data_IF_668254462897
#
_entry.id   IF_668254462897
#
_cell.length_a   1.000
_cell.length_b   1.000
_cell.length_c   1.000
_cell.angle_alpha   90.00
_cell.angle_beta   90.00
_cell.angle_gamma   90.00
#
_symmetry.space_group_name_H-M   'P 1'
#
loop_
_entity.id
_entity.type
_entity.pdbx_description
1 polymer ?
#
# COMPACT_ATOMS: atom_id res chain seq x y z
N UNK A 1 -5.76 -7.96 -3.78
CA UNK A 1 -4.07 -7.77 -4.59
C UNK A 1 -4.11 -9.21 -4.83
N UNK A 2 -4.54 -10.38 -4.38
CA UNK A 2 -5.22 -11.52 -4.89
C UNK A 2 -5.50 -11.68 -6.36
N UNK A 3 -6.51 -11.12 -6.62
CA UNK A 3 -6.85 -10.92 -7.96
C UNK A 3 -6.19 -10.11 -9.33
N UNK A 4 -5.68 -9.22 -8.40
CA UNK A 4 -4.02 -8.52 -9.53
C UNK A 4 -3.05 -9.72 -9.17
N UNK A 5 -2.84 -10.38 -8.58
CA UNK A 5 -1.85 -11.61 -8.63
C UNK A 5 -1.92 -12.76 -9.45
N UNK A 6 -3.15 -13.17 -9.21
CA UNK A 6 -3.66 -14.39 -10.10
C UNK A 6 -3.98 -13.90 -11.51
N UNK A 7 -4.35 -12.74 -11.63
CA UNK A 7 -4.05 -11.58 -13.24
C UNK A 7 -2.82 -11.86 -13.57
N UNK A 8 -2.10 -11.44 -13.26
CA UNK A 8 -0.53 -11.42 -13.33
C UNK A 8 0.12 -12.74 -13.66
N UNK A 9 -0.09 -13.79 -13.21
CA UNK A 9 0.04 -15.06 -13.19
C UNK A 9 -0.32 -15.94 -14.33
N UNK A 10 -1.63 -15.73 -14.80
CA UNK A 10 -2.13 -15.87 -16.01
C UNK A 10 -1.65 -15.52 -17.27
N UNK A 11 -0.93 -14.29 -17.05
CA UNK A 11 -0.03 -13.31 -18.67
C UNK A 11 1.66 -13.57 -17.91
N UNK A 12 2.00 -14.52 -16.99
CA UNK A 12 3.35 -15.45 -17.46
C UNK A 12 4.18 -14.52 -16.33
N UNK A 13 3.79 -14.30 -15.34
CA UNK A 13 4.11 -13.43 -14.31
C UNK A 13 4.36 -14.45 -13.19
N UNK A 14 5.45 -14.55 -12.14
CA UNK A 14 5.38 -15.13 -11.06
C UNK A 14 5.20 -14.05 -9.89
N UNK A 15 3.84 -14.07 -9.20
CA UNK A 15 3.45 -13.73 -8.27
C UNK A 15 3.46 -13.77 -6.75
N UNK A 16 3.85 -13.30 -6.20
CA UNK A 16 3.83 -13.60 -4.48
C UNK A 16 3.61 -12.96 -3.67
N UNK A 17 2.63 -12.94 -2.90
CA UNK A 17 1.94 -11.95 -2.06
C UNK A 17 2.27 -12.52 -0.65
N UNK A 18 2.90 -11.82 -0.27
CA UNK A 18 3.59 -12.29 1.27
C UNK A 18 2.41 -11.36 2.41
N UNK A 19 2.18 -12.49 3.33
CA UNK A 19 1.50 -12.18 4.59
C UNK A 19 2.49 -10.72 5.70
N UNK A 20 2.08 -10.08 5.59
CA UNK A 20 2.85 -8.89 6.44
C UNK A 20 2.77 -9.85 8.15
N UNK A 21 3.92 -9.52 9.09
CA UNK A 21 3.90 -10.11 10.49
C UNK A 21 2.29 -9.58 11.08
N UNK A 22 2.15 -10.07 11.82
CA UNK A 22 0.41 -9.80 12.46
C UNK A 22 -0.41 -9.82 11.60
N UNK A 23 -0.67 -9.74 10.67
CA UNK A 23 -1.83 -9.54 9.77
C UNK A 23 -2.05 -11.43 9.00
N UNK A 24 -3.39 -11.36 9.16
CA UNK A 24 -4.15 -12.33 8.88
C UNK A 24 -4.07 -13.51 10.32
N UNK A 25 -3.82 -13.04 11.48
CA UNK A 25 -4.05 -13.68 12.62
C UNK A 25 -5.34 -13.46 13.56
N UNK A 26 -4.97 -12.60 14.34
CA UNK A 26 -5.85 -11.80 15.12
C UNK A 26 -5.46 -10.04 15.77
N UNK A 27 -6.27 -9.36 16.24
CA UNK A 27 -5.80 -8.13 16.29
C UNK A 27 -4.66 -8.07 17.18
N UNK A 28 -4.58 -8.79 18.13
CA UNK A 28 -3.84 -9.02 19.10
C UNK A 28 -2.18 -9.76 18.79
N UNK A 29 -2.43 -10.40 17.98
CA UNK A 29 -0.81 -10.76 17.32
C UNK A 29 -0.57 -9.29 16.40
N UNK A 30 -1.29 -8.71 15.86
CA UNK A 30 -1.03 -7.67 15.19
C UNK A 30 -0.54 -6.45 16.01
N UNK A 31 -0.74 -6.18 17.35
CA UNK A 31 -0.86 -5.02 18.37
C UNK A 31 0.80 -5.79 18.60
N UNK A 32 1.14 -6.88 18.73
CA UNK A 32 2.98 -6.76 19.09
C UNK A 32 3.76 -6.45 17.50
N UNK A 33 3.31 -6.69 16.98
CA UNK A 33 3.96 -5.92 15.68
C UNK A 33 4.06 -4.40 15.38
N UNK A 34 5.15 -4.16 14.38
CA UNK A 34 5.36 -2.53 14.34
C UNK A 34 5.96 -2.90 13.12
N UNK A 35 5.61 -1.64 11.99
CA UNK A 35 5.79 -1.00 10.75
C UNK A 35 7.64 -1.97 10.14
N UNK A 36 8.47 -1.63 11.26
CA UNK A 36 9.39 -2.68 10.99
C UNK A 36 9.54 -4.10 11.02
N UNK A 37 8.68 -4.46 11.49
CA UNK A 37 8.34 -6.03 11.28
C UNK A 37 7.59 -6.38 10.36
N UNK A 38 6.75 -5.70 9.61
CA UNK A 38 5.99 -5.44 8.21
C UNK A 38 6.92 -5.48 7.22
N UNK A 39 8.00 -4.34 7.13
CA UNK A 39 8.92 -3.98 6.14
C UNK A 39 9.87 -4.99 6.15
N UNK A 40 10.08 -5.89 6.98
CA UNK A 40 10.90 -7.46 7.32
C UNK A 40 10.44 -8.57 6.38
N UNK A 41 9.01 -8.32 6.61
CA UNK A 41 8.13 -9.47 5.83
C UNK A 41 8.19 -9.33 3.99
N UNK A 42 7.74 -8.16 4.51
CA UNK A 42 7.99 -7.66 2.63
C UNK A 42 9.79 -7.96 1.97
N UNK A 43 10.38 -7.55 2.85
CA UNK A 43 11.98 -8.04 2.67
C UNK A 43 12.23 -9.15 2.31
N UNK A 44 11.94 -10.10 3.14
CA UNK A 44 12.35 -11.21 2.61
C UNK A 44 11.03 -12.15 1.12
N UNK A 45 10.34 -11.81 1.59
CA UNK A 45 9.65 -11.97 0.31
C UNK A 45 10.17 -11.31 -1.27
N UNK A 46 10.47 -10.46 -0.95
CA UNK A 46 11.49 -9.78 -2.13
C UNK A 46 12.94 -10.79 -2.14
N UNK A 47 13.56 -10.30 -1.66
CA UNK A 47 14.70 -11.33 -1.40
C UNK A 47 14.70 -12.87 -1.35
N UNK A 48 13.59 -13.29 -1.41
CA UNK A 48 13.10 -14.88 -1.95
C UNK A 48 12.63 -14.75 -3.11
N UNK A 49 11.69 -13.85 -3.98
CA UNK A 49 11.71 -13.68 -5.55
C UNK A 49 12.78 -13.28 -6.32
N UNK A 50 13.75 -12.96 -5.98
CA UNK A 50 15.06 -12.43 -6.11
C UNK A 50 16.27 -14.00 -6.88
N UNK A 51 15.60 -14.88 -5.77
CA UNK A 51 17.04 -16.03 -6.07
C UNK A 51 15.93 -17.04 -7.55
N UNK A 52 14.75 -16.56 -7.51
CA UNK A 52 14.54 -17.35 -9.03
C UNK A 52 14.19 -16.27 -9.78
N UNK A 53 13.89 -15.12 -10.22
CA UNK A 53 13.44 -13.78 -11.11
C UNK A 53 14.55 -12.89 -10.78
N UNK A 54 14.74 -12.54 -12.48
CA UNK A 54 15.75 -11.86 -13.20
C UNK A 54 15.85 -10.16 -12.61
N UNK A 55 14.19 -10.00 -13.02
CA UNK A 55 13.53 -8.63 -12.69
C UNK A 55 12.49 -8.67 -11.72
N UNK A 56 12.29 -7.80 -10.74
CA UNK A 56 11.43 -8.20 -9.89
C UNK A 56 10.55 -6.71 -9.68
N UNK A 57 9.95 -6.71 -9.76
CA UNK A 57 8.66 -5.74 -9.56
C UNK A 57 8.04 -5.56 -8.09
N UNK A 58 7.83 -4.79 -7.80
CA UNK A 58 6.73 -4.32 -6.46
C UNK A 58 5.56 -3.65 -6.63
N UNK A 59 4.47 -4.16 -6.59
CA UNK A 59 2.98 -3.72 -6.35
C UNK A 59 2.28 -3.86 -5.10
N UNK A 60 1.60 -2.78 -5.00
CA UNK A 60 0.93 -2.92 -3.06
C UNK A 60 -0.30 -2.09 -3.14
N UNK A 61 -1.15 -1.64 -2.45
CA UNK A 61 -2.63 -1.84 -2.15
C UNK A 61 -2.45 -0.91 -0.56
N UNK A 62 -2.54 0.64 -0.30
CA UNK A 62 -2.91 1.40 1.06
C UNK A 62 -1.34 0.86 1.69
N UNK A 63 -0.91 0.36 3.14
CA UNK A 63 0.04 0.19 3.41
C UNK A 63 0.74 -0.86 2.40
N UNK A 64 0.41 -1.66 1.36
CA UNK A 64 1.72 -2.42 1.03
C UNK A 64 1.91 -1.47 -0.53
N UNK A 65 1.45 0.02 -0.43
CA UNK A 65 1.60 0.63 -1.87
C UNK A 65 2.68 1.21 -1.44
N UNK A 66 2.65 1.85 0.01
CA UNK A 66 3.55 2.79 1.01
C UNK A 66 4.89 1.79 1.61
N UNK A 67 4.67 0.58 1.50
CA UNK A 67 5.64 -0.57 1.59
C UNK A 67 6.36 -0.69 0.36
N UNK A 68 5.64 -0.56 -0.68
CA UNK A 68 6.00 -0.49 -2.12
C UNK A 68 7.25 0.94 -2.62
N UNK A 69 6.96 2.07 -1.69
CA UNK A 69 8.05 2.76 -1.66
C UNK A 69 8.88 2.55 -1.11
N UNK A 70 9.03 2.49 0.32
CA UNK A 70 9.95 2.08 1.08
C UNK A 70 10.96 0.90 0.62
N UNK A 71 10.43 -0.07 0.23
CA UNK A 71 11.30 -1.05 -0.53
C UNK A 71 12.14 -0.95 -1.88
N UNK A 72 11.66 0.34 -2.54
CA UNK A 72 12.08 0.86 -3.65
C UNK A 72 13.29 1.88 -3.11
N UNK A 73 13.04 2.55 -2.29
CA UNK A 73 14.25 3.48 -1.49
C UNK A 73 15.30 2.92 -1.23
N UNK A 74 15.46 1.57 -0.88
CA UNK A 74 16.21 0.33 0.05
C UNK A 74 16.85 -0.36 -0.89
N UNK A 75 16.04 -0.82 -2.38
CA UNK A 75 15.94 -1.68 -2.94
C UNK A 75 16.19 -1.00 -4.43
N UNK A 76 17.75 -0.66 -4.72
CA UNK A 76 17.75 0.87 -6.13
C UNK A 76 17.79 -0.56 -7.24
N UNK A 77 17.94 -2.23 -7.39
CA UNK A 77 17.58 -2.58 -8.10
C UNK A 77 16.44 -3.34 -8.42
N UNK A 78 15.33 -3.25 -7.89
CA UNK A 78 14.09 -2.97 -7.97
C UNK A 78 13.56 -2.79 -9.61
N UNK A 79 12.83 -3.68 -10.27
CA UNK A 79 12.79 -2.97 -11.88
C UNK A 79 11.93 -1.94 -12.01
N UNK A 80 10.85 -1.98 -11.26
CA UNK A 80 9.82 -0.74 -11.03
C UNK A 80 8.53 -1.08 -9.77
N UNK A 81 7.94 0.08 -9.63
CA UNK A 81 7.00 0.05 -8.38
C UNK A 81 5.57 0.67 -8.78
N UNK A 82 4.37 -0.37 -8.30
CA UNK A 82 2.96 -0.09 -8.65
C UNK A 82 2.42 0.26 -7.49
N UNK A 83 2.50 1.54 -6.34
CA UNK A 83 2.23 2.23 -5.43
C UNK A 83 0.44 2.29 -5.57
N UNK A 84 -0.34 1.73 -5.00
CA UNK A 84 -1.76 2.01 -5.10
C UNK A 84 -2.60 2.09 -3.87
N UNK A 85 -3.23 3.30 -4.05
CA UNK A 85 -3.48 4.23 -2.40
C UNK A 85 -2.79 4.37 -1.70
N UNK A 86 -1.84 4.67 -2.13
CA UNK A 86 -0.49 4.80 -0.77
C UNK A 86 -0.39 6.01 -0.23
N UNK A 87 0.11 5.79 0.88
CA UNK A 87 0.04 6.94 1.64
C UNK A 87 1.17 7.65 1.92
N UNK A 88 2.06 8.48 1.74
CA UNK A 88 3.10 9.41 1.86
C UNK A 88 3.30 10.64 2.39
N UNK A 89 1.99 11.00 2.89
CA UNK A 89 1.95 12.20 4.26
C UNK A 89 1.22 12.23 5.38
N UNK A 90 1.92 11.69 6.32
CA UNK A 90 1.04 11.81 7.81
C UNK A 90 0.05 12.74 8.13
N UNK A 91 0.56 14.25 7.11
CA UNK A 91 -0.25 15.28 7.31
C UNK A 91 -1.61 15.75 6.36
N UNK A 92 -1.84 14.86 5.58
CA UNK A 92 -2.49 14.97 5.08
C UNK A 92 -4.11 14.17 5.60
N UNK A 93 -3.65 13.98 6.86
CA UNK A 93 -4.48 12.61 7.50
C UNK A 93 -5.89 13.75 8.06
N UNK A 94 -7.15 13.85 7.99
CA UNK A 94 -8.00 15.26 8.61
C UNK A 94 -8.01 14.75 9.98
N UNK A 95 -7.35 13.91 10.74
CA UNK A 95 -8.19 12.96 12.02
C UNK A 95 -6.83 13.41 13.09
N UNK A 96 -7.09 14.64 13.76
CA UNK A 96 -6.35 15.01 14.71
C UNK A 96 -5.69 14.53 15.96
N UNK A 97 -6.51 13.62 16.07
CA UNK A 97 -6.31 12.22 16.59
C UNK A 97 -5.01 11.68 16.59
N UNK A 98 -4.68 11.29 15.38
CA UNK A 98 -3.43 10.67 14.94
C UNK A 98 -1.97 11.60 15.41
N UNK A 99 -2.15 12.91 15.68
CA UNK A 99 -1.17 13.50 16.20
C UNK A 99 -0.40 13.74 17.33
N UNK A 100 -1.68 12.87 18.57
CA UNK A 100 -1.76 12.61 19.82
C UNK A 100 -1.74 11.05 19.98
N UNK A 101 -1.46 10.01 18.71
CA UNK A 101 -1.62 8.78 19.16
C UNK A 101 -0.67 8.03 19.89
N UNK A 102 0.40 8.55 19.85
CA UNK A 102 1.01 8.19 21.05
C UNK A 102 0.93 8.00 22.70
N UNK A 103 -0.14 9.06 23.12
CA UNK A 103 -0.42 9.05 24.32
C UNK A 103 -1.87 8.29 24.37
N UNK A 104 -2.36 8.82 23.35
CA UNK A 104 -3.85 8.27 23.10
C UNK A 104 -4.34 6.51 23.30
N UNK A 105 -3.02 6.13 23.04
CA UNK A 105 -2.93 4.67 22.68
C UNK A 105 -3.03 3.78 24.09
N UNK A 106 -2.83 4.28 25.01
CA UNK A 106 -2.75 4.35 26.38
C UNK A 106 -4.10 4.11 27.25
N UNK A 107 -4.68 5.22 26.65
CA UNK A 107 -6.91 4.74 27.19
C UNK A 107 -7.46 4.21 26.11
N UNK A 108 -6.89 4.40 24.92
CA UNK A 108 -7.85 4.16 23.71
C UNK A 108 -6.77 2.96 23.13
N UNK A 109 -6.33 1.97 23.29
CA UNK A 109 -5.69 1.15 23.01
C UNK A 109 -6.24 0.19 21.41
N UNK A 110 -7.66 0.34 21.37
CA UNK A 110 -8.00 -0.34 20.19
C UNK A 110 -8.99 0.80 19.45
N UNK A 111 -9.10 1.19 17.99
CA UNK A 111 -9.56 1.66 17.28
C UNK A 111 -10.50 0.88 16.75
N UNK A 112 -11.64 1.91 16.31
CA UNK A 112 -12.65 0.91 15.45
C UNK A 112 -13.03 1.26 14.45
N UNK A 113 -12.53 1.05 12.71
CA UNK A 113 -12.72 1.95 11.53
C UNK A 113 -14.45 2.32 11.55
N UNK A 114 -14.59 3.22 10.77
CA UNK A 114 -15.92 3.64 10.63
C UNK A 114 -16.69 2.39 9.95
N UNK A 115 -17.67 2.19 10.03
CA UNK A 115 -18.45 1.35 9.10
C UNK A 115 -18.64 1.75 7.72
N UNK A 116 -17.99 2.48 6.87
CA UNK A 116 -18.20 2.88 5.74
C UNK A 116 -17.74 2.66 4.85
N UNK A 117 -18.09 2.04 3.92
CA UNK A 117 -17.74 0.72 2.95
C UNK A 117 -17.07 2.33 1.53
N UNK A 118 -15.79 2.26 1.96
CA UNK A 118 -14.75 2.98 0.81
C UNK A 118 -14.87 2.22 -0.48
N UNK A 119 -15.57 1.57 -1.28
CA UNK A 119 -15.80 0.81 -2.41
C UNK A 119 -17.04 1.48 -3.05
N UNK A 120 -16.83 1.47 -4.42
CA UNK A 120 -17.87 2.04 -5.26
C UNK A 120 -19.03 0.83 -5.60
N UNK A 121 -18.25 -0.81 -5.52
CA UNK A 121 -19.28 -1.75 -5.61
C UNK A 121 -19.33 -2.24 -4.04
N UNK A 122 -20.44 -1.94 -2.89
CA UNK A 122 -20.83 -2.65 -1.78
C UNK A 122 -20.67 -4.30 -1.81
N UNK A 123 -21.35 -4.59 -3.02
CA UNK A 123 -21.29 -5.85 -2.92
C UNK A 123 -20.02 -7.00 -2.71
N UNK A 124 -18.59 -6.34 -3.33
CA UNK A 124 -17.10 -6.54 -3.10
C UNK A 124 -16.99 -6.27 -1.59
N UNK A 125 -17.47 -6.02 -0.55
CA UNK A 125 -17.29 -5.94 0.98
C UNK A 125 -16.56 -7.30 1.33
N UNK A 126 -17.15 -8.29 0.78
CA UNK A 126 -16.44 -9.64 1.69
C UNK A 126 -15.29 -10.05 1.03
N UNK A 127 -14.67 -9.13 -0.12
CA UNK A 127 -13.32 -9.67 -0.35
C UNK A 127 -12.45 -8.71 0.35
N UNK A 128 -12.34 -7.44 1.14
CA UNK A 128 -11.59 -7.17 2.14
C UNK A 128 -11.70 -8.02 3.41
N UNK A 129 -10.32 -8.13 3.59
CA UNK A 129 -10.60 -8.72 4.60
C UNK A 129 -9.57 -7.90 5.83
N UNK A 130 -10.21 -7.29 6.49
CA UNK A 130 -9.74 -6.34 7.96
C UNK A 130 -9.99 -6.55 8.77
N UNK A 131 -9.53 -6.66 9.97
CA UNK A 131 -9.79 -6.69 11.46
C UNK A 131 -10.98 -5.45 11.86
N UNK A 132 -12.43 -6.25 11.88
CA UNK A 132 -13.00 -5.14 12.84
C UNK A 132 -12.87 -3.97 14.34
N UNK A 133 -11.48 -4.12 14.57
CA UNK A 133 -11.00 -3.62 15.34
C UNK A 133 -9.34 -3.48 15.52
N UNK A 134 -8.94 -2.43 15.49
CA UNK A 134 -7.60 -2.07 14.98
C UNK A 134 -6.35 -1.34 16.33
N UNK A 135 -5.33 -1.84 16.70
CA UNK A 135 -4.31 -1.62 17.61
C UNK A 135 -3.80 0.02 17.66
N UNK A 136 -3.98 0.51 18.51
CA UNK A 136 -4.00 1.74 18.45
C UNK A 136 -2.39 2.20 18.28
N UNK A 137 -1.79 1.45 18.47
CA UNK A 137 -0.38 1.15 19.00
C UNK A 137 0.20 0.74 17.29
N UNK A 138 -0.38 -0.04 16.53
CA UNK A 138 -0.27 -0.36 15.15
C UNK A 138 -0.28 1.01 14.33
N UNK A 139 -1.26 2.24 14.77
CA UNK A 139 -1.78 2.83 13.97
C UNK A 139 -0.69 4.36 14.27
N UNK A 140 0.14 4.23 15.23
CA UNK A 140 1.29 4.94 15.98
C UNK A 140 2.36 4.61 15.39
N UNK A 141 2.45 3.12 14.72
CA UNK A 141 3.50 2.53 14.14
C UNK A 141 3.70 3.11 12.55
N UNK A 142 2.56 2.97 11.92
CA UNK A 142 1.96 3.27 10.92
C UNK A 142 2.00 4.65 10.65
N UNK A 143 2.15 5.62 11.51
CA UNK A 143 2.32 7.48 11.55
C UNK A 143 3.89 7.59 11.53
N UNK A 144 4.65 6.35 12.54
CA UNK A 144 5.68 6.60 12.28
C UNK A 144 6.51 6.19 11.20
N UNK A 145 6.48 4.69 10.28
CA UNK A 145 6.32 4.80 8.96
C UNK A 145 6.04 5.74 8.01
N UNK A 146 5.25 6.53 8.02
CA UNK A 146 4.82 7.56 6.76
C UNK A 146 6.18 8.97 6.88
N UNK A 147 6.30 8.83 7.91
CA UNK A 147 7.36 9.82 8.14
C UNK A 147 8.93 9.18 7.75
N UNK A 148 9.36 8.18 8.06
CA UNK A 148 10.01 7.24 6.95
C UNK A 148 10.33 7.84 5.76
N UNK A 149 8.78 7.02 4.98
CA UNK A 149 8.66 6.76 4.05
C UNK A 149 8.76 8.56 3.40
N UNK A 150 8.06 9.31 3.37
CA UNK A 150 7.85 11.08 3.37
C UNK A 150 9.85 11.16 3.21
N UNK A 151 10.70 10.82 3.99
CA UNK A 151 12.10 10.72 3.71
C UNK A 151 12.59 10.22 2.51
N UNK A 152 12.01 8.82 2.18
CA UNK A 152 12.54 8.39 1.33
C UNK A 152 12.16 8.83 0.11
N UNK A 153 11.53 9.44 -0.28
CA UNK A 153 10.77 9.20 -1.66
C UNK A 153 11.85 10.20 -2.74
N UNK A 154 12.37 11.23 -2.12
CA UNK A 154 13.43 11.43 -3.26
C UNK A 154 14.50 10.41 -3.79
N UNK A 155 14.89 9.45 -2.67
CA UNK A 155 15.88 8.66 -3.15
C UNK A 155 15.33 8.05 -4.22
N UNK A 156 13.98 7.60 -4.15
CA UNK A 156 13.11 6.38 -5.46
C UNK A 156 13.98 6.81 -6.94
N UNK A 157 14.34 6.43 -7.14
CA UNK A 157 14.69 6.05 -8.72
C UNK A 157 14.31 5.50 -9.88
N UNK A 158 13.50 4.10 -9.00
CA UNK A 158 13.08 3.27 -9.82
C UNK A 158 11.94 3.94 -11.03
N UNK A 159 11.51 3.19 -12.03
CA UNK A 159 10.23 3.31 -12.67
C UNK A 159 8.73 3.41 -11.67
N UNK A 160 8.20 4.31 -11.77
CA UNK A 160 6.97 3.82 -10.74
C UNK A 160 5.49 4.97 -11.44
N UNK A 161 4.94 3.47 -11.38
CA UNK A 161 3.25 4.15 -11.38
C UNK A 161 2.76 3.60 -10.80
N UNK A 162 2.13 5.14 -9.84
CA UNK A 162 1.25 5.27 -8.77
C UNK A 162 -0.01 5.29 -9.70
N UNK A 163 -1.26 4.27 -8.88
CA UNK A 163 -2.37 4.25 -8.96
C UNK A 163 -3.52 4.93 -7.91
N UNK A 164 -4.40 5.38 -7.90
CA UNK A 164 -4.93 6.43 -6.89
C UNK A 164 -6.87 6.31 -7.29
N UNK A 165 -7.94 5.88 -6.58
CA UNK A 165 -9.40 6.02 -6.74
C UNK A 165 -9.62 7.48 -6.34
N UNK A 166 -10.02 7.94 -7.24
CA UNK A 166 -10.92 9.60 -7.31
C UNK A 166 -11.46 9.73 -6.11
N UNK A 167 -12.32 8.36 -5.61
CA UNK A 167 -13.45 8.46 -4.46
C UNK A 167 -12.77 8.36 -3.24
N UNK A 168 -11.48 7.97 -2.76
CA UNK A 168 -10.78 7.28 -2.12
C UNK A 168 -11.12 8.36 -0.73
N UNK A 169 -11.70 7.90 0.32
CA UNK A 169 -11.97 9.01 1.45
C UNK A 169 -11.44 7.92 3.23
N UNK A 170 -10.51 6.95 2.58
CA UNK A 170 -9.94 6.54 3.46
C UNK A 170 -8.25 6.92 3.27
N UNK A 171 -7.29 6.84 1.96
CA UNK A 171 -6.60 7.92 2.14
C UNK A 171 -6.40 8.93 1.71
N UNK A 172 -6.64 10.09 1.53
CA UNK A 172 -6.94 11.85 1.21
C UNK A 172 -6.13 11.59 -0.12
N UNK A 173 -7.19 11.98 -1.23
CA UNK A 173 -6.50 11.98 -2.76
C UNK A 173 -5.12 12.71 -2.83
N UNK A 174 -5.27 13.89 -2.22
CA UNK A 174 -3.57 14.60 -2.44
C UNK A 174 -2.56 13.65 -2.06
N UNK A 175 -2.31 12.55 -1.55
CA UNK A 175 -1.13 11.98 -0.86
C UNK A 175 -0.50 11.22 -2.53
N UNK A 176 -1.15 11.15 -3.36
CA UNK A 176 -1.11 10.84 -4.88
C UNK A 176 0.18 11.68 -5.70
N UNK A 177 -0.40 13.15 -5.86
CA UNK A 177 0.19 14.06 -5.94
C UNK A 177 1.25 14.94 -5.50
N UNK A 178 0.82 14.50 -3.78
CA UNK A 178 2.23 14.56 -3.14
C UNK A 178 3.65 13.87 -3.38
N UNK A 179 3.09 12.68 -3.55
CA UNK A 179 4.32 11.73 -3.71
C UNK A 179 4.55 11.62 -4.99
N UNK A 180 4.33 11.98 -6.03
CA UNK A 180 4.60 12.22 -7.60
C UNK A 180 5.18 12.90 -7.35
N UNK A 181 5.31 14.14 -6.71
CA UNK A 181 6.08 15.71 -7.01
C UNK A 181 7.34 15.33 -6.01
N UNK A 182 7.68 14.56 -5.48
CA UNK A 182 8.54 13.77 -4.41
C UNK A 182 9.59 13.25 -4.71
N UNK A 183 8.71 11.95 -5.90
CA UNK A 183 9.53 10.60 -6.34
C UNK A 183 10.97 11.50 -7.07
N UNK A 184 12.27 10.67 -6.65
CA UNK A 184 13.42 11.08 -7.53
C UNK A 184 13.33 10.00 -8.96
N UNK A 185 12.69 9.33 -9.21
CA UNK A 185 12.44 9.01 -10.48
C UNK A 185 11.96 9.74 -11.60
N UNK A 186 13.01 9.53 -12.68
CA UNK A 186 12.66 10.57 -14.19
C UNK A 186 11.09 9.17 -14.86
N UNK A 187 11.11 8.43 -14.40
CA UNK A 187 9.84 7.37 -15.23
C UNK A 187 8.68 7.28 -14.27
N UNK A 188 8.01 8.21 -14.03
CA UNK A 188 6.79 8.54 -13.12
C UNK A 188 6.08 8.42 -13.37
N UNK A 189 4.44 8.01 -13.81
CA UNK A 189 3.21 8.33 -13.83
C UNK A 189 2.08 8.22 -12.87
N UNK A 190 0.94 9.20 -13.01
CA UNK A 190 0.17 8.56 -11.69
C UNK A 190 -1.46 8.84 -12.92
N UNK A 191 -2.05 7.60 -12.57
CA UNK A 191 -3.42 7.38 -12.97
C UNK A 191 -4.48 7.58 -12.06
N UNK A 192 -5.27 8.19 -12.34
CA UNK A 192 -6.75 8.07 -11.37
C UNK A 192 -7.69 7.01 -11.75
N UNK A 193 -8.62 6.63 -11.10
CA UNK A 193 -9.56 5.53 -11.58
C UNK A 193 -10.79 6.45 -10.77
N UNK A 194 -11.35 7.10 -12.02
CA UNK A 194 -13.05 8.02 -11.19
C UNK A 194 -13.63 7.43 -10.83
N UNK A 195 -14.30 6.10 -10.90
CA UNK A 195 -15.39 5.26 -10.18
C UNK A 195 -15.32 4.95 -8.72
N UNK A 196 -13.34 4.65 -8.37
CA UNK A 196 -13.54 3.70 -7.64
C UNK A 196 -12.85 4.34 -6.06
N UNK A 197 -13.13 4.14 -5.18
CA UNK A 197 -12.89 4.26 -3.85
C UNK A 197 -11.52 3.85 -3.64
N UNK A 198 -10.80 3.00 -2.27
CA UNK A 198 -9.71 3.10 -1.22
C UNK A 198 -9.12 1.80 -1.95
N UNK A 199 -10.00 0.50 -2.45
CA UNK A 199 -9.09 -0.94 -2.64
C UNK A 199 -9.68 -0.86 -3.87
N UNK A 200 -8.97 -0.26 -4.80
CA UNK A 200 -9.30 0.21 -6.71
C UNK A 200 -9.04 -1.57 -6.95
N UNK A 201 -8.38 -2.74 -6.29
CA UNK A 201 -8.07 -3.93 -6.80
C UNK A 201 -9.16 -4.81 -6.75
N UNK A 202 -10.50 -4.34 -5.98
CA UNK A 202 -11.38 -4.95 -5.74
C UNK A 202 -12.73 -3.82 -5.98
N UNK A 203 -12.59 -3.01 -6.68
CA UNK A 203 -14.19 -2.01 -6.75
C UNK A 203 -14.29 -2.08 -7.98
N UNK A 204 -15.01 -0.97 -8.72
CA UNK A 204 -15.26 -0.89 -10.07
C UNK A 204 -14.64 -1.01 -11.34
N UNK A 205 -13.98 -0.43 -11.19
CA UNK A 205 -12.33 -0.54 -12.02
C UNK A 205 -11.40 -1.32 -12.02
N UNK A 206 -11.30 -2.57 -11.60
CA UNK A 206 -10.76 -3.48 -10.96
C UNK A 206 -9.86 -4.39 -12.38
N UNK A 207 -10.55 -4.29 -13.10
CA UNK A 207 -10.31 -4.66 -14.32
C UNK A 207 -9.58 -3.82 -15.27
N UNK A 208 -10.05 -2.44 -15.26
CA UNK A 208 -8.85 -1.76 -15.61
C UNK A 208 -8.05 -1.35 -14.89
N UNK A 209 -7.73 -1.59 -13.85
CA UNK A 209 -6.32 -1.89 -13.12
C UNK A 209 -5.82 -2.69 -13.40
N UNK A 210 -6.02 -4.10 -13.18
CA UNK A 210 -5.50 -5.10 -14.20
C UNK A 210 -4.99 -4.61 -15.12
N UNK A 211 -5.35 -4.51 -16.06
CA UNK A 211 -4.50 -4.39 -17.84
C UNK A 211 -3.81 -3.30 -17.41
N UNK A 212 -3.91 -2.15 -16.78
CA UNK A 212 -3.46 -1.18 -16.87
C UNK A 212 -1.95 -1.17 -16.09
N UNK A 213 -1.82 -1.93 -15.09
CA UNK A 213 -0.80 -2.67 -14.43
C UNK A 213 0.30 -3.90 -15.64
N UNK A 214 -0.52 -4.83 -15.86
CA UNK A 214 0.22 -5.56 -16.94
C UNK A 214 0.71 -4.42 -18.04
N UNK A 215 -0.21 -3.84 -18.69
CA UNK A 215 0.55 -2.99 -19.88
C UNK A 215 1.89 -2.02 -19.53
N UNK A 216 1.58 -1.84 -18.26
CA UNK A 216 2.99 -1.09 -17.90
C UNK A 216 4.51 -2.18 -17.55
N UNK A 217 4.08 -3.23 -16.96
CA UNK A 217 5.19 -3.94 -16.75
C UNK A 217 5.98 -4.50 -17.56
N UNK A 218 4.66 -4.86 -18.61
CA UNK A 218 5.23 -5.19 -19.93
C UNK A 218 6.47 -3.95 -20.70
N UNK A 219 6.05 -3.22 -20.70
CA UNK A 219 6.90 -2.01 -21.26
C UNK A 219 7.98 -1.62 -20.38
N UNK A 220 8.42 -2.00 -19.15
CA UNK A 220 9.17 -2.14 -18.15
C UNK A 220 10.03 -3.10 -18.14
#
# INVERSE_FOLDING_TARGET
MRELGEFLAVHGYDALGPVMAGHGETPEAMARTRWTDWARSAQHALDRLRQDCREVFVAGQSLGGTMALHLAANNPDIRGIVPMGAMGNPRLFPDRRLWIIRWLKYVLPWHVPSADCDLGDPSRLLALHSYARRPSVCIESLMHFLRVVQKELPSIRVPTLLLHGRRDRTVPVQNAPYILERLGSADKQLIWFELSGHTITVDLERDQVNRTVLAWLERH
#
